data_IF_239589949159
#
_entry.id   IF_239589949159
#
_cell.length_a   1.000
_cell.length_b   1.000
_cell.length_c   1.000
_cell.angle_alpha   90.00
_cell.angle_beta   90.00
_cell.angle_gamma   90.00
#
_symmetry.space_group_name_H-M   'P 1'
#
loop_
_entity.id
_entity.type
_entity.pdbx_description
1 polymer ?
#
# COMPACT_ATOMS: atom_id res chain seq x y z
N UNK A 1 13.72 3.74 -13.19
CA UNK A 1 13.27 4.44 -12.36
C UNK A 1 11.87 3.95 -12.23
N UNK A 2 10.85 3.76 -10.91
CA UNK A 2 10.00 4.17 -11.01
C UNK A 2 9.33 5.37 -11.36
N UNK A 3 8.34 5.45 -11.68
CA UNK A 3 8.00 6.70 -12.21
C UNK A 3 6.76 7.19 -11.09
N UNK A 4 6.88 8.04 -10.82
CA UNK A 4 6.41 8.95 -9.47
C UNK A 4 4.78 9.79 -9.95
N UNK A 5 3.89 8.61 -9.53
CA UNK A 5 2.55 9.44 -10.04
C UNK A 5 2.70 11.05 -9.51
N UNK A 6 1.99 11.36 -10.61
CA UNK A 6 2.03 13.48 -10.71
C UNK A 6 1.19 13.37 -9.46
N UNK A 7 -0.27 12.95 -9.53
CA UNK A 7 -1.09 13.15 -8.59
C UNK A 7 -1.88 12.04 -8.25
N UNK A 8 -2.15 11.65 -7.06
CA UNK A 8 -2.62 10.57 -6.25
C UNK A 8 -3.90 11.13 -5.08
N UNK A 9 -5.10 10.51 -5.60
CA UNK A 9 -6.10 10.07 -4.97
C UNK A 9 -7.37 9.62 -5.22
N UNK A 10 -8.05 9.36 -3.93
CA UNK A 10 -9.13 8.07 -4.05
C UNK A 10 -11.01 8.87 -4.48
N UNK A 11 -11.34 8.35 -5.71
CA UNK A 11 -12.36 8.60 -5.28
C UNK A 11 -13.72 7.42 -6.12
N UNK A 12 -14.66 8.14 -5.90
CA UNK A 12 -16.07 7.43 -6.00
C UNK A 12 -16.89 7.80 -7.51
N UNK A 13 -17.16 6.72 -7.67
CA UNK A 13 -17.80 7.04 -9.37
C UNK A 13 -18.59 7.55 -9.54
N UNK A 14 -19.16 9.00 -9.85
CA UNK A 14 -20.52 9.97 -10.27
C UNK A 14 -20.05 11.29 -10.58
N UNK A 15 -21.52 12.18 -10.98
CA UNK A 15 -22.18 12.36 -11.45
C UNK A 15 -21.44 12.85 -12.86
N UNK A 16 -20.54 13.86 -12.47
CA UNK A 16 -20.20 14.51 -13.42
C UNK A 16 -18.06 14.80 -13.67
N UNK A 17 -17.66 13.81 -13.17
CA UNK A 17 -16.22 13.45 -13.72
C UNK A 17 -15.95 11.76 -13.62
N UNK A 18 -17.31 11.17 -15.10
CA UNK A 18 -17.05 9.93 -15.03
C UNK A 18 -16.27 9.31 -16.22
N UNK A 19 -15.75 8.14 -15.89
CA UNK A 19 -15.28 7.00 -17.02
C UNK A 19 -16.13 6.31 -16.93
N UNK A 20 -16.89 5.29 -17.72
CA UNK A 20 -17.47 3.95 -17.47
C UNK A 20 -17.40 3.32 -17.85
N UNK A 21 -16.48 2.70 -17.03
CA UNK A 21 -16.11 1.15 -16.71
C UNK A 21 -17.33 0.31 -17.14
N UNK A 22 -17.48 -0.58 -18.33
CA UNK A 22 -18.01 -1.76 -18.30
C UNK A 22 -18.28 -2.60 -17.78
N UNK A 23 -19.26 -2.83 -16.75
CA UNK A 23 -19.52 -4.14 -15.58
C UNK A 23 -18.55 -3.84 -14.70
N UNK A 24 -17.86 -2.65 -13.87
CA UNK A 24 -17.50 -2.81 -12.56
C UNK A 24 -17.92 -3.43 -11.52
N UNK A 25 -16.58 -3.83 -10.93
CA UNK A 25 -17.60 -4.90 -9.50
C UNK A 25 -17.02 -3.95 -8.47
N UNK A 26 -16.49 -2.50 -8.16
CA UNK A 26 -16.39 -2.15 -7.27
C UNK A 26 -16.76 -0.40 -7.11
N UNK A 27 -16.99 0.03 -6.09
CA UNK A 27 -17.57 1.63 -5.96
C UNK A 27 -16.08 2.04 -5.78
N UNK A 28 -15.27 2.24 -5.30
CA UNK A 28 -14.29 3.10 -5.15
C UNK A 28 -12.93 2.40 -5.64
N UNK A 29 -12.44 3.22 -5.97
CA UNK A 29 -10.92 3.34 -6.52
C UNK A 29 -9.81 4.67 -6.32
N UNK A 30 -8.63 4.27 -6.08
CA UNK A 30 -7.65 4.73 -6.11
C UNK A 30 -7.09 5.21 -7.07
N UNK A 31 -7.19 6.61 -7.05
CA UNK A 31 -6.41 7.00 -9.28
C UNK A 31 -4.82 7.65 -8.84
N UNK A 32 -4.39 6.94 -9.39
CA UNK A 32 -2.63 7.82 -9.87
C UNK A 32 -2.65 8.04 -11.33
N UNK A 33 -2.44 9.34 -11.49
CA UNK A 33 -2.08 10.36 -12.52
C UNK A 33 -0.64 10.37 -12.96
N UNK A 34 -0.01 9.33 -13.99
CA UNK A 34 1.56 9.70 -14.50
C UNK A 34 1.62 10.68 -15.13
N UNK A 35 2.91 11.13 -15.33
CA UNK A 35 3.10 12.20 -16.50
C UNK A 35 2.82 12.35 -17.94
N UNK A 36 3.31 10.86 -18.19
CA UNK A 36 2.92 10.13 -19.79
C UNK A 36 1.67 10.58 -20.38
N UNK A 37 0.39 10.64 -19.20
CA UNK A 37 -0.81 10.91 -19.39
C UNK A 37 -1.23 9.70 -19.02
N UNK A 38 -1.08 8.10 -18.45
CA UNK A 38 -1.32 7.13 -17.74
C UNK A 38 -2.34 7.26 -16.52
N UNK A 39 -3.02 6.79 -16.66
CA UNK A 39 -4.09 6.76 -14.81
C UNK A 39 -3.80 5.15 -14.39
N UNK A 40 -3.44 5.30 -13.69
CA UNK A 40 -3.91 3.81 -13.21
C UNK A 40 -5.79 3.81 -11.80
N UNK A 41 -5.91 2.91 -12.10
CA UNK A 41 -7.27 2.61 -11.44
C UNK A 41 -6.72 1.57 -10.60
N UNK A 42 -7.26 1.44 -9.26
CA UNK A 42 -6.89 0.54 -8.01
C UNK A 42 -8.36 -0.09 -7.51
N UNK A 43 -9.00 -0.94 -7.89
CA UNK A 43 -10.26 -0.90 -6.99
C UNK A 43 -9.48 -1.13 -5.74
N UNK A 44 -10.85 0.12 -4.65
CA UNK A 44 -10.97 -0.28 -3.19
C UNK A 44 -11.99 -0.43 -2.30
N UNK A 45 -12.05 -1.05 -1.32
CA UNK A 45 -13.56 -1.14 -0.62
C UNK A 45 -13.28 -0.67 0.52
N UNK A 46 -14.61 0.23 1.10
CA UNK A 46 -13.81 1.07 2.16
C UNK A 46 -14.65 -0.19 3.43
N UNK A 47 -13.36 -0.91 3.70
CA UNK A 47 -13.74 -1.53 5.02
C UNK A 47 -12.87 -0.51 6.20
N UNK A 48 -13.18 -1.38 7.41
CA UNK A 48 -12.65 -0.79 8.41
C UNK A 48 -11.04 -0.60 8.45
N UNK A 49 -10.24 0.16 8.95
CA UNK A 49 -9.05 -0.25 8.90
C UNK A 49 -8.27 -1.46 10.06
N UNK A 50 -7.54 -2.35 9.49
CA UNK A 50 -7.16 -3.25 10.19
C UNK A 50 -6.17 -2.69 11.62
N UNK A 51 -7.19 -2.78 12.40
CA UNK A 51 -6.37 -1.98 13.61
C UNK A 51 -5.44 -3.18 14.83
N UNK A 52 -4.23 -2.53 15.33
CA UNK A 52 -3.65 -3.74 15.83
C UNK A 52 -4.06 -3.15 17.21
N UNK A 53 -4.06 -3.96 18.33
CA UNK A 53 -3.44 -3.27 20.04
C UNK A 53 -2.47 -2.43 20.14
N UNK A 54 -3.07 -1.61 21.06
CA UNK A 54 -2.33 -0.60 21.31
C UNK A 54 -1.25 -0.97 21.87
N UNK A 55 -0.63 -2.53 21.89
CA UNK A 55 0.43 -3.22 22.87
C UNK A 55 1.31 -3.66 21.49
N UNK A 56 0.37 -3.75 20.28
CA UNK A 56 1.46 -4.50 19.38
C UNK A 56 1.66 -2.84 18.82
N UNK A 57 1.27 -1.94 18.36
CA UNK A 57 1.67 -0.76 18.04
C UNK A 57 3.04 -0.32 19.14
N UNK A 58 2.53 -0.11 20.30
CA UNK A 58 4.14 0.17 21.01
C UNK A 58 4.85 -0.83 20.81
N UNK A 59 4.90 -2.24 20.30
CA UNK A 59 6.07 -3.10 20.51
C UNK A 59 6.75 -2.69 19.01
N UNK A 60 5.97 -2.65 17.75
CA UNK A 60 6.49 -1.93 17.07
C UNK A 60 6.86 -0.73 16.67
N UNK A 61 6.81 0.32 17.51
CA UNK A 61 7.52 1.40 17.75
C UNK A 61 8.90 1.42 18.44
N UNK A 62 9.04 0.49 19.16
CA UNK A 62 9.89 0.37 19.77
C UNK A 62 11.41 -0.97 19.16
N UNK A 63 10.96 -1.52 18.36
CA UNK A 63 11.52 -2.32 17.44
C UNK A 63 11.88 -1.42 16.33
N UNK A 64 11.31 -0.55 15.57
CA UNK A 64 11.61 0.20 14.86
C UNK A 64 12.83 1.48 15.62
N UNK A 65 12.38 1.74 16.64
CA UNK A 65 13.75 2.87 17.69
C UNK A 65 15.05 2.04 17.68
N UNK A 66 14.31 0.69 18.08
CA UNK A 66 15.99 -0.07 18.75
C UNK A 66 16.80 0.00 17.16
N UNK A 67 15.89 -0.57 16.29
CA UNK A 67 16.14 -0.62 14.35
C UNK A 67 17.46 0.47 13.94
N UNK A 68 16.69 1.12 13.86
CA UNK A 68 17.27 3.01 13.64
C UNK A 68 18.93 3.12 15.04
N UNK A 69 18.67 2.51 16.09
CA UNK A 69 19.62 2.64 17.26
C UNK A 69 20.49 1.92 16.78
N UNK A 70 20.67 0.77 15.71
CA UNK A 70 21.32 0.11 15.45
C UNK A 70 21.89 -0.84 16.55
N UNK A 71 20.58 -1.46 17.29
CA UNK A 71 20.47 -2.55 18.85
C UNK A 71 19.54 -3.54 18.03
N UNK A 72 20.25 -4.37 16.55
CA UNK A 72 19.59 -5.68 16.04
C UNK A 72 20.08 -6.59 16.42
N UNK A 73 19.13 -7.53 16.28
CA UNK A 73 19.90 -9.02 16.30
C UNK A 73 20.74 -9.10 15.32
N UNK A 74 21.57 -10.28 15.09
CA UNK A 74 22.27 -11.01 14.36
C UNK A 74 21.52 -11.40 13.23
N UNK A 75 22.42 -11.46 12.35
CA UNK A 75 21.98 -11.67 10.84
C UNK A 75 21.54 -12.97 10.89
N UNK A 76 20.49 -13.14 10.29
CA UNK A 76 19.61 -14.82 10.09
C UNK A 76 20.06 -15.37 8.47
N UNK A 77 20.89 -16.52 8.50
CA UNK A 77 21.24 -16.80 7.46
C UNK A 77 20.11 -17.70 7.01
N UNK A 78 19.69 -17.17 5.75
CA UNK A 78 18.74 -17.87 4.56
C UNK A 78 19.13 -19.09 3.41
N UNK A 79 20.59 -19.32 3.79
CA UNK A 79 21.05 -20.26 2.94
C UNK A 79 20.70 -21.31 2.73
N UNK A 80 20.65 -21.97 3.50
CA UNK A 80 19.95 -23.27 3.81
C UNK A 80 18.04 -23.45 3.46
N UNK A 81 17.55 -22.56 3.21
CA UNK A 81 16.40 -22.54 2.66
C UNK A 81 16.11 -22.30 1.57
N UNK A 82 16.86 -22.06 0.26
CA UNK A 82 17.07 -22.12 -0.44
C UNK A 82 16.82 -23.03 -1.89
N UNK A 83 16.23 -23.53 -1.26
CA UNK A 83 16.01 -25.41 -2.37
C UNK A 83 14.69 -25.61 -2.15
N UNK A 84 13.80 -24.62 -1.36
CA UNK A 84 12.06 -24.66 -0.74
C UNK A 84 11.68 -23.85 -1.82
N UNK A 85 11.79 -22.31 -2.32
CA UNK A 85 11.33 -21.08 -2.85
C UNK A 85 11.46 -21.42 -4.32
#
# INVERSE_FOLDING_TARGET
MPVLAVRSYDSKLDSKRRITLRATSYEYYHVEEYPDGRIMLEPRELTKPFEVSQNTLAMMDESMKNFKAGKVGEPIDFSAYKELL
#
